data_IF_050145279063
#
_entry.id   IF_050145279063
#
_cell.length_a   1.000
_cell.length_b   1.000
_cell.length_c   1.000
_cell.angle_alpha   90.00
_cell.angle_beta   90.00
_cell.angle_gamma   90.00
#
_symmetry.space_group_name_H-M   'P 1'
#
loop_
_entity.id
_entity.type
_entity.pdbx_description
1 polymer ?
#
# COMPACT_ATOMS: atom_id res chain seq x y z
N UNK A 1 -4.80 56.33 8.15
CA UNK A 1 -4.90 56.96 6.56
C UNK A 1 -4.54 56.66 5.77
N UNK A 2 -5.81 56.15 4.50
CA UNK A 2 -5.84 55.95 3.29
C UNK A 2 -5.60 54.67 2.91
N UNK A 3 -5.68 53.78 2.30
CA UNK A 3 -7.05 53.69 1.54
C UNK A 3 -6.43 53.15 0.41
N UNK A 4 -6.85 51.55 -0.07
CA UNK A 4 -6.52 51.68 -1.35
C UNK A 4 -7.75 50.55 -1.52
N UNK A 5 -9.06 50.97 -2.93
CA UNK A 5 -9.61 50.54 -2.87
C UNK A 5 -9.57 50.50 -4.58
N UNK A 6 -10.42 49.12 -5.54
CA UNK A 6 -10.37 49.19 -7.01
C UNK A 6 -10.23 47.79 -7.22
N UNK A 7 -10.87 46.77 -7.20
CA UNK A 7 -11.87 47.04 -8.51
C UNK A 7 -11.48 46.56 -9.65
N UNK A 8 -12.13 45.26 -10.66
CA UNK A 8 -12.97 44.83 -11.92
C UNK A 8 -12.94 43.93 -11.91
N UNK A 9 -14.93 43.17 -11.65
CA UNK A 9 -15.57 42.54 -12.09
C UNK A 9 -15.32 42.29 -13.58
N UNK A 10 -14.92 41.32 -14.53
CA UNK A 10 -15.27 41.14 -15.76
C UNK A 10 -16.32 39.81 -16.02
N UNK A 11 -17.61 39.11 -15.98
CA UNK A 11 -17.75 37.93 -16.82
C UNK A 11 -17.42 37.84 -18.06
N UNK A 12 -17.74 36.37 -18.34
CA UNK A 12 -17.70 36.18 -20.13
C UNK A 12 -18.55 34.59 -19.95
N UNK A 13 -19.67 34.84 -19.95
CA UNK A 13 -20.23 33.51 -20.09
C UNK A 13 -20.41 33.22 -21.89
N UNK A 14 -19.84 32.07 -21.95
CA UNK A 14 -19.62 31.22 -23.24
C UNK A 14 -20.57 29.85 -22.80
N UNK A 15 -21.72 30.26 -23.86
CA UNK A 15 -22.48 29.59 -24.82
C UNK A 15 -21.93 28.23 -25.08
N UNK A 16 -23.56 27.01 -25.28
CA UNK A 16 -23.57 26.22 -25.40
C UNK A 16 -23.23 25.00 -26.53
N UNK A 17 -22.69 23.79 -26.60
CA UNK A 17 -22.50 23.02 -27.55
C UNK A 17 -23.25 22.19 -27.14
N UNK A 18 -24.58 21.74 -27.61
CA UNK A 18 -25.42 20.61 -28.01
C UNK A 18 -24.45 19.79 -29.26
N UNK A 19 -24.18 18.43 -29.02
CA UNK A 19 -23.70 17.55 -30.21
C UNK A 19 -24.39 16.69 -29.68
N UNK A 20 -25.48 15.70 -30.29
CA UNK A 20 -25.76 15.23 -30.93
C UNK A 20 -25.29 13.76 -30.90
N UNK A 21 -26.90 12.92 -30.61
CA UNK A 21 -27.01 11.58 -30.27
C UNK A 21 -26.73 10.81 -32.33
N UNK A 22 -25.25 10.27 -31.96
CA UNK A 22 -25.29 9.35 -33.16
C UNK A 22 -25.14 7.58 -32.46
N UNK A 23 -26.65 7.39 -32.23
CA UNK A 23 -26.75 5.23 -32.16
C UNK A 23 -25.84 4.51 -33.29
N UNK A 24 -24.99 3.86 -32.50
CA UNK A 24 -24.50 2.91 -33.18
C UNK A 24 -24.57 1.45 -33.02
N UNK A 25 -25.84 1.11 -32.83
CA UNK A 25 -26.12 -0.46 -33.30
C UNK A 25 -25.08 -1.19 -34.38
N UNK A 26 -23.94 -1.79 -33.46
CA UNK A 26 -23.31 -3.02 -34.28
C UNK A 26 -22.81 -4.05 -33.07
N UNK A 27 -23.76 -5.03 -32.69
CA UNK A 27 -23.39 -6.43 -32.24
C UNK A 27 -23.61 -7.31 -33.40
N UNK A 28 -22.63 -8.15 -33.80
CA UNK A 28 -22.63 -9.44 -33.31
C UNK A 28 -21.09 -9.52 -32.84
N UNK A 29 -20.93 -10.62 -32.02
CA UNK A 29 -20.32 -11.91 -31.83
C UNK A 29 -18.90 -12.06 -32.39
N UNK A 30 -17.82 -12.48 -30.97
CA UNK A 30 -16.86 -13.09 -31.08
C UNK A 30 -16.81 -14.07 -29.47
N UNK A 31 -16.93 -15.35 -29.64
CA UNK A 31 -16.49 -16.50 -28.78
C UNK A 31 -15.19 -16.68 -28.98
N UNK A 32 -14.77 -16.57 -27.30
CA UNK A 32 -13.30 -16.90 -26.91
C UNK A 32 -12.99 -16.61 -24.99
N UNK A 33 -14.12 -17.63 -24.46
CA UNK A 33 -13.56 -17.56 -23.25
C UNK A 33 -12.57 -18.38 -22.69
N UNK A 34 -11.24 -17.55 -22.96
CA UNK A 34 -10.32 -18.66 -22.46
C UNK A 34 -9.66 -17.90 -21.37
N UNK A 35 -10.57 -17.26 -20.51
CA UNK A 35 -10.26 -16.04 -19.14
C UNK A 35 -10.28 -16.54 -17.96
N UNK A 36 -10.70 -18.25 -18.13
CA UNK A 36 -10.81 -18.80 -16.72
C UNK A 36 -9.75 -19.13 -15.58
N UNK A 37 -8.22 -18.80 -16.22
CA UNK A 37 -7.29 -19.27 -15.34
C UNK A 37 -6.49 -18.20 -14.19
N UNK A 38 -6.85 -17.16 -14.76
CA UNK A 38 -6.13 -15.97 -13.92
C UNK A 38 -6.99 -15.04 -13.02
N UNK A 39 -8.22 -15.32 -13.04
CA UNK A 39 -9.44 -14.39 -11.88
C UNK A 39 -9.44 -15.69 -10.53
N UNK A 40 -8.94 -16.77 -10.79
CA UNK A 40 -8.69 -17.72 -9.79
C UNK A 40 -7.47 -17.48 -8.94
N UNK A 41 -6.79 -16.98 -9.35
CA UNK A 41 -5.58 -16.96 -8.67
C UNK A 41 -5.97 -15.27 -7.30
N UNK A 42 -6.74 -14.66 -7.93
CA UNK A 42 -6.50 -13.11 -7.10
C UNK A 42 -7.71 -13.43 -6.36
N UNK A 43 -8.53 -14.65 -6.31
CA UNK A 43 -10.15 -14.73 -5.38
C UNK A 43 -9.70 -15.22 -4.52
N UNK A 44 -8.80 -16.17 -4.23
CA UNK A 44 -8.08 -17.02 -3.38
C UNK A 44 -7.55 -16.26 -2.06
N UNK A 45 -7.45 -14.73 -2.19
CA UNK A 45 -6.86 -13.70 -1.64
C UNK A 45 -7.75 -13.12 -0.49
N UNK A 46 -9.23 -13.19 -0.47
CA UNK A 46 -10.03 -12.76 0.19
C UNK A 46 -10.21 -14.31 1.37
N UNK A 47 -10.37 -15.45 1.44
CA UNK A 47 -10.98 -16.24 2.11
C UNK A 47 -10.03 -17.61 2.31
N UNK A 48 -8.88 -17.53 3.26
CA UNK A 48 -8.35 -18.38 3.91
C UNK A 48 -7.57 -17.90 5.48
N UNK A 49 -8.93 -18.14 6.44
CA UNK A 49 -7.88 -18.28 7.67
C UNK A 49 -9.41 -18.75 8.73
N UNK A 50 -9.62 -20.07 8.62
CA UNK A 50 -10.05 -20.94 9.54
C UNK A 50 -9.63 -22.43 9.03
N UNK A 51 -8.54 -22.91 9.94
CA UNK A 51 -8.04 -24.01 10.44
C UNK A 51 -6.96 -24.34 11.41
N UNK A 52 -7.99 -24.44 12.49
CA UNK A 52 -7.56 -25.35 13.58
C UNK A 52 -6.05 -25.75 13.97
N UNK A 53 -6.34 -24.90 15.46
CA UNK A 53 -5.59 -25.14 16.58
C UNK A 53 -5.83 -26.72 17.00
N UNK A 54 -5.57 -27.57 16.42
CA UNK A 54 -5.73 -29.10 17.24
C UNK A 54 -4.28 -30.18 16.83
N UNK A 55 -3.11 -29.69 17.33
CA UNK A 55 -2.02 -30.52 17.71
C UNK A 55 -2.42 -31.50 19.01
N UNK A 56 -1.98 -32.94 18.81
CA UNK A 56 -1.99 -33.70 19.79
C UNK A 56 -0.73 -34.27 20.26
N UNK A 57 -0.85 -34.53 21.76
CA UNK A 57 0.82 -34.88 22.65
C UNK A 57 0.97 -35.83 21.83
N UNK A 58 2.55 -35.87 22.31
CA UNK A 58 3.49 -37.04 22.32
C UNK A 58 4.56 -36.72 23.54
N UNK A 59 4.94 -37.81 24.65
CA UNK A 59 5.48 -38.14 25.56
C UNK A 59 6.83 -38.14 25.24
N UNK A 60 7.40 -37.29 26.40
CA UNK A 60 8.86 -37.69 27.00
C UNK A 60 9.47 -39.00 26.32
N UNK A 61 11.10 -37.91 25.32
CA UNK A 61 12.13 -38.62 25.69
C UNK A 61 13.87 -37.30 26.31
N UNK A 62 13.74 -38.27 27.47
CA UNK A 62 14.86 -37.67 28.11
C UNK A 62 16.17 -38.10 27.81
N UNK A 63 17.09 -36.59 27.39
CA UNK A 63 18.38 -36.85 27.16
C UNK A 63 19.28 -35.52 27.04
N UNK A 64 19.96 -35.99 28.56
CA UNK A 64 20.60 -34.44 28.72
C UNK A 64 22.03 -34.53 28.03
N UNK A 65 22.01 -33.65 27.23
CA UNK A 65 23.69 -32.56 26.83
C UNK A 65 23.68 -31.36 27.10
N UNK A 66 24.33 -31.86 28.41
CA UNK A 66 25.04 -30.20 28.66
C UNK A 66 25.83 -29.65 27.73
N UNK A 67 25.64 -28.63 26.89
CA UNK A 67 25.52 -28.13 25.66
C UNK A 67 25.85 -26.47 25.31
N UNK A 68 27.25 -25.96 25.99
CA UNK A 68 26.90 -24.42 25.66
C UNK A 68 25.91 -23.63 26.24
N UNK A 69 25.96 -22.62 27.05
CA UNK A 69 25.03 -21.61 26.74
C UNK A 69 25.06 -20.54 25.82
N UNK A 70 24.69 -20.96 24.90
CA UNK A 70 23.90 -20.21 23.60
C UNK A 70 22.79 -19.15 24.06
N UNK A 71 23.31 -17.74 24.60
CA UNK A 71 22.19 -16.49 24.46
C UNK A 71 21.11 -16.76 23.25
N UNK A 72 19.95 -17.00 23.71
CA UNK A 72 18.98 -16.96 22.58
C UNK A 72 18.57 -15.68 22.44
N UNK A 73 19.42 -14.86 21.12
CA UNK A 73 18.93 -13.64 21.06
C UNK A 73 17.05 -13.19 20.57
N UNK A 74 16.37 -13.34 21.45
CA UNK A 74 15.05 -13.32 20.90
C UNK A 74 14.94 -11.71 20.21
N UNK A 75 15.44 -11.74 19.14
CA UNK A 75 14.74 -10.45 18.69
C UNK A 75 13.52 -10.62 18.02
N UNK A 76 12.79 -11.02 19.03
CA UNK A 76 11.55 -10.52 18.36
C UNK A 76 11.54 -8.91 18.14
N UNK A 77 11.41 -8.59 16.95
CA UNK A 77 11.80 -7.25 16.95
C UNK A 77 10.62 -6.28 17.38
N UNK A 78 10.26 -6.18 18.59
CA UNK A 78 9.52 -4.91 19.61
C UNK A 78 8.86 -3.79 18.90
N UNK A 79 7.84 -3.71 18.29
CA UNK A 79 7.45 -2.31 17.04
C UNK A 79 7.63 -0.97 18.77
N UNK A 80 8.82 -0.35 18.20
CA UNK A 80 8.82 1.10 18.94
C UNK A 80 7.59 1.85 18.36
N UNK A 81 7.70 2.45 19.74
CA UNK A 81 6.54 3.72 19.75
C UNK A 81 6.81 4.55 18.86
N UNK A 82 5.89 5.13 18.31
CA UNK A 82 6.99 6.56 17.55
C UNK A 82 8.06 6.37 16.20
N UNK A 83 7.41 4.61 15.21
CA UNK A 83 7.78 4.39 14.70
C UNK A 83 7.22 4.42 13.36
N UNK A 84 7.98 4.29 12.16
CA UNK A 84 7.37 4.18 10.57
C UNK A 84 8.76 3.29 10.50
N UNK A 85 7.76 2.14 9.70
CA UNK A 85 8.49 1.28 8.66
C UNK A 85 7.55 0.79 7.49
N UNK A 86 8.31 0.41 6.50
CA UNK A 86 7.97 -0.34 5.28
C UNK A 86 8.29 -1.65 5.30
N UNK A 87 7.17 -2.34 5.18
CA UNK A 87 6.56 -3.26 5.84
C UNK A 87 6.34 -4.20 4.27
N UNK A 88 6.37 -5.84 4.40
CA UNK A 88 5.89 -6.52 3.40
C UNK A 88 6.01 -7.90 3.30
N UNK A 89 5.10 -8.41 2.58
CA UNK A 89 5.30 -10.23 2.46
C UNK A 89 4.89 -10.00 0.72
N UNK A 90 5.61 -11.53 0.68
CA UNK A 90 5.09 -12.23 -0.73
C UNK A 90 3.54 -12.40 -1.01
N UNK A 91 2.88 -12.23 -2.32
CA UNK A 91 2.10 -12.13 -2.65
C UNK A 91 2.03 -13.97 -2.94
N UNK A 92 1.17 -14.74 -2.02
CA UNK A 92 1.31 -15.84 -2.33
C UNK A 92 2.19 -17.13 -1.27
N UNK A 93 3.04 -16.45 -1.12
CA UNK A 93 3.91 -16.93 -0.30
C UNK A 93 5.11 -16.75 -0.99
N UNK A 94 4.92 -16.78 -2.36
CA UNK A 94 6.50 -17.10 -3.69
C UNK A 94 6.48 -16.02 -4.77
N UNK A 95 5.41 -15.01 -4.07
CA UNK A 95 5.16 -14.09 -5.64
C UNK A 95 5.93 -12.63 -5.41
N UNK A 96 6.06 -11.67 -5.99
CA UNK A 96 6.30 -10.71 -5.94
C UNK A 96 6.04 -9.80 -4.60
N UNK A 97 6.85 -8.91 -3.56
CA UNK A 97 6.33 -8.47 -2.44
C UNK A 97 5.64 -7.49 -2.49
N UNK A 98 4.35 -7.52 -1.69
CA UNK A 98 3.52 -6.54 -1.28
C UNK A 98 4.17 -5.34 -0.37
N UNK A 99 4.06 -4.02 -0.54
CA UNK A 99 4.85 -3.24 0.72
C UNK A 99 3.22 -3.06 1.44
N UNK A 100 3.33 -2.04 2.37
CA UNK A 100 2.90 -1.39 3.27
C UNK A 100 3.63 -0.28 3.90
N UNK A 101 3.27 0.34 4.29
CA UNK A 101 3.79 1.49 5.85
C UNK A 101 2.73 0.58 7.01
N UNK A 102 3.70 1.00 8.08
CA UNK A 102 3.34 0.33 9.19
C UNK A 102 3.80 1.68 10.08
N UNK A 103 3.47 1.99 11.00
CA UNK A 103 3.30 3.02 11.71
C UNK A 103 2.93 2.91 13.28
N UNK A 104 3.80 2.56 14.64
CA UNK A 104 3.12 3.03 15.73
C UNK A 104 3.21 4.20 16.17
N UNK A 105 1.93 4.33 16.76
CA UNK A 105 1.58 6.10 17.41
C UNK A 105 2.55 5.94 18.63
N UNK A 106 2.20 6.72 19.60
CA UNK A 106 2.29 7.51 20.94
C UNK A 106 2.43 6.44 21.92
N UNK A 107 0.82 5.85 21.73
CA UNK A 107 -0.36 5.00 22.20
C UNK A 107 0.36 3.43 22.53
N UNK A 108 1.23 3.28 21.29
CA UNK A 108 1.79 1.57 20.99
C UNK A 108 0.64 1.41 20.05
N UNK A 109 -0.27 2.03 19.42
CA UNK A 109 -1.03 1.04 18.71
C UNK A 109 -0.74 1.11 17.23
N UNK A 110 -0.38 0.04 16.44
CA UNK A 110 0.22 -0.13 15.32
C UNK A 110 -0.78 0.02 13.93
N UNK A 111 -0.80 0.68 13.06
CA UNK A 111 -1.79 0.47 12.23
C UNK A 111 -0.63 0.71 10.82
N UNK A 112 -1.82 0.54 9.76
CA UNK A 112 -1.10 -0.11 8.61
C UNK A 112 -1.75 0.69 6.76
N UNK A 113 -1.44 1.56 6.20
CA UNK A 113 -1.64 2.21 4.91
C UNK A 113 -0.33 1.46 3.84
N UNK A 114 -1.46 1.11 2.80
CA UNK A 114 -1.28 0.14 1.36
C UNK A 114 -2.03 0.59 0.53
N UNK A 115 -1.92 -0.10 -0.76
CA UNK A 115 -3.05 0.02 -1.73
C UNK A 115 -2.92 -1.47 -2.56
N UNK A 116 -3.77 -1.79 -2.94
CA UNK A 116 -4.09 -3.69 -3.72
C UNK A 116 -4.73 -3.81 -4.92
N UNK A 117 -5.23 -4.56 -5.48
CA UNK A 117 -6.30 -4.57 -6.56
C UNK A 117 -7.64 -4.45 -6.24
N UNK A 118 -8.56 -3.81 -6.70
CA UNK A 118 -9.92 -3.73 -6.42
C UNK A 118 -10.04 -3.69 -7.96
N UNK A 119 -10.96 -4.63 -8.64
CA UNK A 119 -11.64 -3.51 -9.77
C UNK A 119 -10.79 -3.24 -11.08
N UNK A 120 -9.51 -4.05 -11.43
CA UNK A 120 -8.62 -2.97 -12.05
C UNK A 120 -7.72 -2.05 -11.62
N UNK A 121 -8.38 -1.48 -10.39
CA UNK A 121 -7.56 -0.15 -10.15
C UNK A 121 -6.94 -0.82 -8.36
N UNK A 122 -5.56 0.63 -8.38
CA UNK A 122 -5.03 0.38 -7.20
C UNK A 122 -5.81 1.26 -5.92
N UNK A 123 -6.33 0.30 -5.13
CA UNK A 123 -7.16 1.27 -3.83
C UNK A 123 -6.15 0.99 -2.87
N UNK A 124 -6.24 2.00 -2.17
CA UNK A 124 -5.83 2.39 -0.84
C UNK A 124 -6.74 1.28 0.15
N UNK A 125 -5.85 0.85 1.21
CA UNK A 125 -6.94 0.78 2.27
C UNK A 125 -6.14 0.48 3.89
N UNK A 126 -6.45 1.53 4.83
CA UNK A 126 -5.91 1.22 6.19
C UNK A 126 -6.47 0.17 6.61
N UNK A 127 -5.17 -0.72 7.26
CA UNK A 127 -4.91 -1.43 8.20
C UNK A 127 -5.96 -3.30 7.52
N UNK A 128 -5.89 -3.26 6.00
CA UNK A 128 -5.86 -3.95 5.21
C UNK A 128 -5.37 -5.80 5.76
N UNK A 129 -6.51 -6.53 6.02
CA UNK A 129 -6.09 -7.80 6.78
C UNK A 129 -4.37 -8.56 6.59
N UNK A 130 -3.98 -8.57 5.00
CA UNK A 130 -3.32 -9.26 4.74
C UNK A 130 -1.74 -8.97 5.38
N UNK A 131 -1.85 -7.27 5.26
CA UNK A 131 -0.92 -6.06 5.69
C UNK A 131 -0.68 -6.02 7.36
N UNK A 132 -1.25 -6.85 8.25
CA UNK A 132 -1.26 -7.33 9.55
C UNK A 132 0.54 -6.85 10.37
N UNK A 133 0.87 -6.33 10.96
CA UNK A 133 2.32 -7.01 11.65
C UNK A 133 2.57 -8.15 11.69
N UNK A 134 2.01 -8.76 12.54
CA UNK A 134 2.43 -10.45 12.45
C UNK A 134 2.47 -11.13 11.00
N UNK A 135 2.08 -10.81 10.03
CA UNK A 135 1.82 -11.07 8.70
C UNK A 135 2.89 -10.51 7.93
N UNK A 136 3.63 -9.32 8.02
CA UNK A 136 4.45 -8.71 7.55
C UNK A 136 6.19 -8.85 8.30
N UNK A 137 7.26 -8.77 7.35
CA UNK A 137 8.45 -8.67 7.72
C UNK A 137 8.77 -7.15 7.52
N UNK A 138 9.34 -6.25 8.51
CA UNK A 138 10.40 -5.11 8.19
C UNK A 138 11.28 -5.15 7.24
N UNK A 139 11.14 -4.22 6.38
CA UNK A 139 11.77 -4.30 5.22
C UNK A 139 13.05 -2.69 4.98
N UNK A 140 12.36 -1.91 5.91
CA UNK A 140 13.21 -0.54 6.26
C UNK A 140 12.53 0.63 7.05
N UNK A 141 13.15 1.35 7.35
CA UNK A 141 12.70 3.08 8.54
C UNK A 141 12.14 3.45 7.73
N UNK A 142 11.00 4.36 7.49
CA UNK A 142 10.49 5.70 7.20
C UNK A 142 11.41 6.98 7.98
N UNK A 143 12.16 7.60 7.73
CA UNK A 143 12.16 9.52 8.49
C UNK A 143 11.66 10.08 8.10
N UNK A 144 11.11 11.23 8.88
CA UNK A 144 10.24 12.12 8.67
C UNK A 144 11.17 13.20 8.07
N UNK A 145 10.66 14.17 7.31
CA UNK A 145 11.13 15.48 7.15
C UNK A 145 11.62 16.14 8.14
N UNK A 146 12.84 16.72 7.77
CA UNK A 146 13.30 17.49 8.88
C UNK A 146 12.82 18.60 9.79
N UNK A 147 12.58 18.51 11.21
CA UNK A 147 11.81 19.36 11.79
C UNK A 147 10.47 19.06 11.96
N UNK A 148 10.23 17.74 11.59
CA UNK A 148 8.65 17.40 11.69
C UNK A 148 8.73 16.00 12.81
N UNK A 149 7.88 16.10 13.92
CA UNK A 149 8.14 14.92 14.83
C UNK A 149 7.34 13.62 13.77
N UNK A 150 7.50 12.71 14.77
CA UNK A 150 6.90 11.27 13.80
C UNK A 150 5.49 11.37 13.78
N UNK A 151 4.90 11.77 14.69
CA UNK A 151 3.43 11.99 14.86
C UNK A 151 2.57 12.60 14.30
N UNK A 152 3.45 14.01 13.57
CA UNK A 152 2.91 14.89 12.95
C UNK A 152 3.30 14.46 11.26
N UNK A 153 4.13 13.38 11.08
CA UNK A 153 4.44 12.86 10.01
C UNK A 153 3.32 11.89 9.77
N UNK A 154 2.93 10.77 10.31
CA UNK A 154 2.57 10.03 10.85
C UNK A 154 0.69 10.78 10.37
N UNK A 155 0.04 11.85 10.61
CA UNK A 155 -0.97 12.62 10.72
C UNK A 155 -0.83 12.78 9.08
N UNK A 156 0.42 13.65 8.59
CA UNK A 156 0.32 13.81 7.17
C UNK A 156 0.34 12.59 5.99
N UNK A 157 1.09 11.53 6.45
CA UNK A 157 0.67 10.28 5.79
C UNK A 157 -0.52 9.80 5.81
N UNK A 158 -1.27 9.85 6.80
CA UNK A 158 -2.89 9.28 6.85
C UNK A 158 -3.56 10.45 6.09
N UNK A 159 -3.16 11.74 6.04
CA UNK A 159 -3.76 12.82 4.73
C UNK A 159 -3.66 12.63 3.79
N UNK A 160 -2.74 12.41 3.08
CA UNK A 160 -2.55 12.06 1.98
C UNK A 160 -3.15 10.63 1.19
N UNK A 161 -2.80 9.75 1.87
CA UNK A 161 -3.41 8.53 2.31
C UNK A 161 -5.14 8.65 2.10
N UNK A 162 -5.75 9.23 2.03
CA UNK A 162 -7.13 9.74 2.67
C UNK A 162 -7.68 10.78 1.36
N UNK A 163 -6.61 11.51 0.67
CA UNK A 163 -6.57 12.38 -0.32
C UNK A 163 -6.28 11.43 -1.55
N UNK A 164 -5.99 10.46 -1.66
CA UNK A 164 -5.42 9.09 -2.42
C UNK A 164 -6.75 9.22 -3.52
N UNK A 165 -7.27 9.14 -4.84
CA UNK A 165 -8.13 8.75 -5.38
C UNK A 165 -8.53 7.43 -6.02
N UNK A 166 -7.82 6.49 -5.75
CA UNK A 166 -8.12 5.39 -6.02
C UNK A 166 -8.43 5.00 -7.16
N UNK A 167 -7.63 5.35 -7.72
CA UNK A 167 -7.77 5.47 -9.28
C UNK A 167 -6.85 4.97 -10.65
N UNK A 168 -5.66 5.13 -10.01
CA UNK A 168 -4.95 4.39 -10.54
C UNK A 168 -4.92 3.19 -10.99
N UNK A 169 -4.42 2.55 -12.19
CA UNK A 169 -4.77 1.41 -12.68
C UNK A 169 -3.42 0.46 -11.98
N UNK A 170 -4.10 -0.64 -11.63
CA UNK A 170 -3.24 -1.80 -11.03
C UNK A 170 -2.48 -2.54 -11.47
N UNK A 171 -1.09 -3.08 -11.88
CA UNK A 171 -0.67 -4.00 -12.65
C UNK A 171 0.38 -4.66 -11.86
N UNK A 172 0.28 -6.03 -11.38
CA UNK A 172 1.28 -6.65 -10.70
C UNK A 172 2.34 -6.20 -10.97
N UNK A 173 2.90 -6.26 -12.43
CA UNK A 173 4.32 -6.12 -12.97
C UNK A 173 4.18 -4.90 -13.80
N UNK A 174 4.12 -3.71 -13.35
CA UNK A 174 4.35 -2.25 -14.14
C UNK A 174 5.23 -2.03 -14.90
N UNK A 175 5.23 -1.65 -16.09
CA UNK A 175 6.69 -1.25 -17.03
C UNK A 175 6.24 -1.17 -18.26
N UNK A 176 4.81 -1.26 -18.65
CA UNK A 176 4.37 -0.88 -20.53
C UNK A 176 3.71 0.11 -20.52
N UNK A 177 3.08 0.22 -19.61
CA UNK A 177 2.02 1.51 -19.58
C UNK A 177 2.17 1.99 -17.86
N UNK A 178 1.43 3.49 -17.87
CA UNK A 178 0.99 4.21 -16.68
C UNK A 178 0.18 3.36 -15.34
N UNK A 179 1.16 2.25 -15.17
CA UNK A 179 0.22 1.15 -14.38
C UNK A 179 0.89 1.40 -12.72
N UNK A 180 0.48 0.94 -11.89
CA UNK A 180 1.46 1.14 -10.41
C UNK A 180 0.84 -0.23 -9.86
N UNK A 181 1.30 -0.28 -8.59
CA UNK A 181 0.95 -1.33 -7.75
C UNK A 181 1.35 -1.09 -6.27
N UNK A 182 1.45 -1.72 -5.14
CA UNK A 182 1.44 -1.33 -3.92
C UNK A 182 2.98 -1.30 -3.31
N UNK A 183 4.30 -1.18 -4.33
CA UNK A 183 5.56 -0.74 -4.21
C UNK A 183 5.34 0.62 -4.71
N UNK A 184 4.64 0.96 -5.91
CA UNK A 184 4.79 2.24 -6.28
C UNK A 184 3.47 3.27 -5.18
N UNK A 185 2.80 2.67 -4.78
CA UNK A 185 1.79 3.13 -3.97
C UNK A 185 3.13 3.89 -2.58
N UNK A 186 3.34 2.89 -1.80
CA UNK A 186 4.28 3.20 -0.42
C UNK A 186 5.09 4.32 -0.72
N UNK A 187 5.70 3.91 -2.35
CA UNK A 187 6.99 4.91 -2.31
C UNK A 187 6.49 6.12 -2.52
N UNK A 188 5.73 6.12 -3.39
CA UNK A 188 4.78 7.43 -3.78
C UNK A 188 3.96 8.17 -2.91
N UNK A 189 3.63 7.55 -1.97
CA UNK A 189 2.82 8.40 -0.60
C UNK A 189 4.14 8.71 0.54
N UNK A 190 5.21 8.01 0.51
CA UNK A 190 6.38 8.74 1.27
C UNK A 190 7.22 9.99 0.29
N UNK A 191 7.05 9.96 -0.44
CA UNK A 191 7.95 10.58 -1.62
C UNK A 191 6.53 12.00 -1.42
N UNK A 192 5.47 12.00 -1.93
CA UNK A 192 4.75 13.16 -1.62
C UNK A 192 4.74 13.89 -0.20
N UNK A 193 4.35 13.21 0.74
CA UNK A 193 4.79 13.91 1.85
C UNK A 193 6.14 14.23 2.57
N UNK A 194 7.08 13.87 1.48
CA UNK A 194 8.29 14.61 1.93
C UNK A 194 9.16 13.91 2.78
N UNK A 195 8.92 12.98 3.38
CA UNK A 195 9.72 11.70 3.99
C UNK A 195 10.70 11.00 2.88
N UNK A 196 11.32 9.92 3.83
CA UNK A 196 12.45 9.22 3.20
C UNK A 196 12.50 7.94 3.59
N UNK A 197 12.63 6.37 2.92
CA UNK A 197 12.99 5.22 3.30
C UNK A 197 14.31 4.81 3.07
N UNK A 198 15.04 4.02 4.14
CA UNK A 198 16.02 3.28 3.89
C UNK A 198 16.13 2.15 3.25
N UNK A 199 14.78 1.72 2.60
CA UNK A 199 14.20 0.74 1.39
C UNK A 199 15.08 1.02 0.04
N UNK A 200 15.54 0.18 -0.33
CA UNK A 200 16.27 0.27 -2.21
C UNK A 200 14.84 -0.17 -2.66
N UNK A 201 13.88 0.89 -3.25
CA UNK A 201 12.61 0.52 -4.26
C UNK A 201 12.75 -0.53 -5.09
N UNK A 202 14.18 -0.12 -5.90
CA UNK A 202 14.65 -0.83 -7.00
C UNK A 202 14.56 -2.33 -7.41
N UNK A 203 15.03 -3.02 -6.01
CA UNK A 203 14.84 -4.31 -5.90
C UNK A 203 13.64 -4.83 -6.00
N UNK A 204 12.35 -4.46 -6.16
CA UNK A 204 10.95 -5.01 -5.92
C UNK A 204 10.27 -4.51 -7.20
N UNK A 205 9.58 -4.88 -7.68
CA UNK A 205 8.67 -4.57 -9.23
C UNK A 205 7.51 -3.65 -8.58
N UNK A 206 7.82 -2.35 -9.38
CA UNK A 206 7.17 -1.47 -9.58
C UNK A 206 7.39 -0.16 -8.44
N UNK A 207 8.56 -0.67 -7.65
CA UNK A 207 9.30 0.10 -6.81
C UNK A 207 10.40 1.35 -7.36
N UNK A 208 10.74 1.18 -9.02
CA UNK A 208 11.41 2.29 -9.49
C UNK A 208 10.14 3.30 -9.97
N UNK A 209 8.82 3.23 -10.06
CA UNK A 209 7.83 3.71 -10.37
C UNK A 209 7.23 4.38 -9.37
N UNK A 210 7.27 5.32 -8.39
CA UNK A 210 6.59 5.93 -7.54
C UNK A 210 5.39 6.34 -8.04
N UNK A 211 4.05 6.18 -7.48
CA UNK A 211 2.98 6.98 -8.06
C UNK A 211 3.28 8.74 -7.44
N UNK A 212 2.79 9.30 -8.82
CA UNK A 212 2.84 10.60 -8.85
C UNK A 212 2.19 11.72 -7.87
N UNK A 213 3.19 12.43 -7.32
CA UNK A 213 2.38 13.12 -5.94
C UNK A 213 0.91 13.55 -6.82
N UNK A 214 0.62 14.35 -7.90
CA UNK A 214 -0.74 14.50 -8.13
C UNK A 214 -2.17 13.72 -8.19
N UNK A 215 -1.38 12.44 -7.47
CA UNK A 215 -2.65 11.37 -7.01
C UNK A 215 -2.91 11.73 -5.56
N UNK A 216 -2.27 12.39 -4.65
CA UNK A 216 -2.71 12.86 -3.69
C UNK A 216 -3.13 13.85 -2.85
N UNK A 217 -3.86 14.58 -3.73
CA UNK A 217 -3.65 15.97 -3.57
C UNK A 217 -5.18 16.51 -3.62
#
# INVERSE_FOLDING_TARGET
>A
MEGFSGGTKVNQEGDGYEGDTTDNDSDPGGEGNDKGVIEKIFDDFTETLVADLVGPGTDEADTAVEGEDGEKQKDEDERESGSISVTGHNVGGIGPMHMAIEYTDEAGKTSTLSAGPEGGKLVSEPNRASDAPEKNSTIGRVTPPEGVTTNDYINELRRADGKYCDCADYDLFPGVSDSYNSNSYVRGLIEATGGKASVNFGNYYGGNDPLPERYFK
#
